data_IF_439796383521
#
_entry.id   IF_439796383521
#
_cell.length_a   1.000
_cell.length_b   1.000
_cell.length_c   1.000
_cell.angle_alpha   90.00
_cell.angle_beta   90.00
_cell.angle_gamma   90.00
#
_symmetry.space_group_name_H-M   'P 1'
#
loop_
_entity.id
_entity.type
_entity.pdbx_description
1 polymer ?
#
# COMPACT_ATOMS: atom_id res chain seq x y z
N UNK A 1 -23.57 -20.91 2.01
CA UNK A 1 -22.58 -20.41 1.80
C UNK A 1 -22.56 -19.04 1.20
N UNK A 2 -23.37 -18.00 1.84
CA UNK A 2 -23.53 -16.45 1.73
C UNK A 2 -22.66 -15.80 3.00
N UNK A 3 -22.39 -16.63 4.08
CA UNK A 3 -21.34 -15.78 5.15
C UNK A 3 -20.11 -15.89 5.10
N UNK A 4 -19.38 -17.43 4.82
CA UNK A 4 -18.02 -16.86 4.37
C UNK A 4 -17.62 -15.94 3.32
N UNK A 5 -18.73 -15.89 2.39
CA UNK A 5 -17.95 -14.77 1.72
C UNK A 5 -17.96 -12.99 2.60
N UNK A 6 -18.77 -13.04 3.36
CA UNK A 6 -18.91 -12.54 3.92
C UNK A 6 -17.35 -11.41 4.92
N UNK A 7 -17.48 -12.85 5.48
CA UNK A 7 -16.49 -12.91 6.54
C UNK A 7 -15.16 -12.69 5.97
N UNK A 8 -14.50 -13.14 3.96
CA UNK A 8 -13.72 -12.52 3.54
C UNK A 8 -13.69 -10.78 3.47
N UNK A 9 -14.84 -11.06 2.94
CA UNK A 9 -14.58 -8.96 2.36
C UNK A 9 -15.05 -8.12 3.49
N UNK A 10 -15.41 -8.66 4.97
CA UNK A 10 -15.19 -7.99 5.98
C UNK A 10 -13.61 -7.81 6.61
N UNK A 11 -13.27 -8.89 6.64
CA UNK A 11 -11.59 -8.85 7.11
C UNK A 11 -10.70 -8.20 6.08
N UNK A 12 -11.09 -8.24 4.79
CA UNK A 12 -10.05 -7.60 3.88
C UNK A 12 -10.38 -6.10 4.43
N UNK A 13 -11.39 -5.44 4.28
CA UNK A 13 -11.83 -3.91 4.57
C UNK A 13 -11.13 -3.77 5.71
N UNK A 14 -11.18 -4.24 7.09
CA UNK A 14 -10.59 -4.18 8.04
C UNK A 14 -9.22 -4.19 8.17
N UNK A 15 -8.73 -5.05 7.69
CA UNK A 15 -7.02 -5.67 7.64
C UNK A 15 -6.71 -4.19 6.59
N UNK A 16 -6.71 -4.16 5.29
CA UNK A 16 -6.19 -3.01 4.43
C UNK A 16 -6.68 -1.70 4.81
N UNK A 17 -7.84 -1.49 6.03
CA UNK A 17 -7.73 -0.11 6.46
C UNK A 17 -7.25 0.17 7.60
N UNK A 18 -6.89 -0.62 8.70
CA UNK A 18 -5.74 -0.66 9.75
C UNK A 18 -4.64 -0.44 9.18
N UNK A 19 -4.18 -1.25 8.19
CA UNK A 19 -2.56 -1.34 7.28
C UNK A 19 -2.40 -0.18 6.32
N UNK A 20 -3.61 0.68 5.87
CA UNK A 20 -3.61 1.70 4.93
C UNK A 20 -3.25 3.62 6.48
N UNK A 21 -4.39 3.09 7.26
CA UNK A 21 -3.91 4.31 8.30
C UNK A 21 -2.30 3.99 9.36
N UNK A 22 -1.81 2.54 9.48
CA UNK A 22 -0.49 2.98 9.76
C UNK A 22 0.18 3.54 9.17
N UNK A 23 0.31 3.42 7.23
CA UNK A 23 1.02 3.63 6.70
C UNK A 23 1.26 5.38 6.70
N UNK A 24 -0.47 5.91 6.75
CA UNK A 24 -0.71 7.77 7.34
C UNK A 24 0.19 7.78 8.20
N UNK A 25 -0.23 7.30 9.49
CA UNK A 25 0.91 7.22 10.83
C UNK A 25 2.53 7.70 10.80
N UNK A 26 2.76 6.37 9.79
CA UNK A 26 4.30 7.10 8.98
C UNK A 26 4.38 8.33 8.75
N UNK A 27 3.77 8.45 7.03
CA UNK A 27 3.58 9.44 6.82
C UNK A 27 3.87 10.90 7.74
N UNK A 28 2.81 11.10 7.98
CA UNK A 28 2.73 12.30 9.22
C UNK A 28 3.56 12.03 10.09
N UNK A 29 4.32 11.33 10.82
CA UNK A 29 5.23 11.31 12.00
C UNK A 29 6.82 11.54 11.77
N UNK A 30 6.87 11.49 9.93
CA UNK A 30 8.60 11.19 9.92
C UNK A 30 8.87 12.41 9.81
N UNK A 31 9.85 12.85 10.40
CA UNK A 31 10.45 14.15 10.18
C UNK A 31 11.38 14.33 9.10
N UNK A 32 11.77 15.91 8.87
CA UNK A 32 12.28 16.92 7.93
C UNK A 32 13.51 15.70 7.66
N UNK A 33 14.21 15.71 8.66
CA UNK A 33 15.53 15.67 8.35
C UNK A 33 15.58 13.66 7.52
N UNK A 34 14.19 12.74 8.31
CA UNK A 34 14.89 11.68 7.79
C UNK A 34 14.07 11.24 6.72
N UNK A 35 12.97 12.24 6.04
CA UNK A 35 12.10 12.51 4.77
C UNK A 35 13.00 12.03 3.50
N UNK A 36 13.54 12.83 3.48
CA UNK A 36 15.10 12.30 1.62
C UNK A 36 16.19 12.26 2.45
N UNK A 37 16.49 11.38 3.89
CA UNK A 37 17.86 11.45 3.97
C UNK A 37 18.11 9.71 2.74
N UNK A 38 19.48 10.19 1.91
CA UNK A 38 19.62 9.37 0.79
C UNK A 38 21.05 8.80 1.51
N UNK A 39 21.86 9.16 2.99
CA UNK A 39 22.66 8.73 3.28
C UNK A 39 22.75 6.62 3.71
N UNK A 40 21.91 6.10 3.44
CA UNK A 40 21.67 4.77 4.60
C UNK A 40 20.74 3.94 3.22
N UNK A 41 20.62 4.18 2.04
CA UNK A 41 20.06 3.73 0.72
C UNK A 41 18.56 4.35 0.64
N UNK A 42 17.58 3.87 -0.22
CA UNK A 42 16.71 4.91 -0.36
C UNK A 42 16.00 5.60 0.80
N UNK A 43 15.78 7.36 0.49
CA UNK A 43 15.12 7.87 1.41
C UNK A 43 13.77 7.46 1.37
N UNK A 44 13.51 8.00 2.91
CA UNK A 44 11.92 7.52 3.62
C UNK A 44 10.77 7.55 2.62
N UNK A 45 10.71 8.66 1.86
CA UNK A 45 10.19 9.26 0.83
C UNK A 45 9.66 7.66 -0.28
N UNK A 46 11.03 7.54 -0.64
CA UNK A 46 11.24 6.44 -1.70
C UNK A 46 10.34 5.23 -1.27
N UNK A 47 10.76 4.41 -0.33
CA UNK A 47 9.98 3.80 -0.16
C UNK A 47 8.91 3.58 0.35
N UNK A 48 8.33 5.21 0.58
CA UNK A 48 6.81 5.07 0.92
C UNK A 48 6.42 5.16 -0.35
N UNK A 49 6.67 5.73 -1.42
CA UNK A 49 6.29 5.91 -2.30
C UNK A 49 6.09 4.28 -3.43
N UNK A 50 7.30 3.84 -3.23
CA UNK A 50 7.29 2.43 -3.47
C UNK A 50 6.16 1.48 -2.34
N UNK A 51 5.80 1.12 -2.08
CA UNK A 51 4.95 1.03 -0.64
C UNK A 51 3.12 1.55 -1.69
N UNK A 52 3.31 2.26 -2.21
CA UNK A 52 2.01 3.03 -2.51
C UNK A 52 1.19 3.27 -4.07
N UNK A 53 2.91 3.17 -4.70
CA UNK A 53 3.17 2.36 -6.13
C UNK A 53 2.39 0.92 -6.73
N UNK A 54 3.01 0.13 -5.33
CA UNK A 54 2.77 -1.70 -6.04
C UNK A 54 1.13 -1.83 -5.01
N UNK A 55 0.88 -0.60 -4.34
CA UNK A 55 -0.32 -1.05 -2.89
C UNK A 55 -1.74 -0.40 -4.82
N UNK A 56 -1.16 0.45 -5.16
CA UNK A 56 -2.08 0.89 -6.24
C UNK A 56 -2.35 0.05 -7.34
N UNK A 57 -1.18 -0.35 -7.89
CA UNK A 57 -0.85 -1.28 -9.63
C UNK A 57 -1.40 -2.56 -8.60
N UNK A 58 -1.44 -2.90 -7.52
CA UNK A 58 -2.15 -4.43 -6.84
C UNK A 58 -3.48 -4.61 -6.60
N UNK A 59 -4.36 -3.94 -6.68
CA UNK A 59 -5.46 -3.24 -6.90
C UNK A 59 -6.26 -3.24 -8.24
N UNK A 60 -5.73 -3.46 -9.23
CA UNK A 60 -6.19 -3.67 -10.36
C UNK A 60 -6.52 -5.07 -10.67
N UNK A 61 -7.76 -4.94 -10.98
CA UNK A 61 -9.34 -6.21 -10.80
C UNK A 61 -8.76 -6.95 -12.31
N UNK A 62 -8.03 -6.33 -13.68
CA UNK A 62 -7.88 -7.27 -14.50
C UNK A 62 -6.18 -6.82 -15.50
N UNK A 63 -6.28 -7.95 -16.57
CA UNK A 63 -5.11 -7.56 -16.91
C UNK A 63 -4.90 -6.68 -17.51
N UNK A 64 -5.82 -5.92 -18.65
CA UNK A 64 -6.00 -4.28 -19.17
C UNK A 64 -5.43 -3.47 -17.86
N UNK A 65 -6.43 -3.26 -16.89
CA UNK A 65 -6.28 -2.26 -16.00
C UNK A 65 -5.00 -2.33 -15.52
N UNK A 66 -3.89 -4.09 -15.09
CA UNK A 66 -2.98 -3.78 -14.64
C UNK A 66 -2.03 -3.64 -15.66
N UNK A 67 -1.99 -3.60 -17.12
CA UNK A 67 -1.10 -3.17 -18.10
C UNK A 67 -1.43 -1.55 -18.59
N UNK A 68 -2.45 -1.15 -18.10
CA UNK A 68 -2.54 0.57 -18.51
C UNK A 68 -2.21 0.75 -17.84
N UNK A 69 -1.47 0.21 -16.63
CA UNK A 69 -1.17 1.48 -15.05
C UNK A 69 -0.11 2.43 -15.04
N UNK A 70 -1.18 3.86 -14.45
CA UNK A 70 -0.33 4.94 -14.42
C UNK A 70 -0.16 5.21 -13.25
N UNK A 71 1.01 5.56 -12.75
CA UNK A 71 1.13 5.92 -11.05
C UNK A 71 0.34 7.65 -11.47
N UNK A 72 -0.15 8.33 -10.10
CA UNK A 72 -0.24 9.56 -9.72
C UNK A 72 0.94 10.56 -10.27
N UNK A 73 1.92 9.83 -10.06
CA UNK A 73 3.42 10.73 -10.58
C UNK A 73 4.21 10.86 -11.76
N UNK A 74 3.61 9.83 -12.71
CA UNK A 74 3.83 9.34 -13.73
C UNK A 74 5.60 8.01 -13.62
N UNK A 75 6.51 8.81 -14.59
CA UNK A 75 7.59 7.84 -14.23
C UNK A 75 8.66 8.53 -13.52
N UNK A 76 8.72 9.74 -13.16
CA UNK A 76 9.43 10.41 -12.53
C UNK A 76 10.29 10.28 -11.20
N UNK A 77 9.24 9.71 -10.45
CA UNK A 77 9.51 9.22 -9.29
C UNK A 77 9.62 7.84 -9.55
N UNK A 78 10.76 7.13 -9.04
CA UNK A 78 11.02 5.54 -9.27
C UNK A 78 10.40 4.61 -8.45
N UNK A 79 9.68 4.15 -8.54
CA UNK A 79 9.00 2.81 -7.41
C UNK A 79 9.86 1.60 -7.18
N UNK A 80 11.34 2.07 -8.52
CA UNK A 80 12.38 0.92 -7.80
C UNK A 80 13.27 1.43 -6.81
N UNK A 81 13.34 0.44 -5.75
CA UNK A 81 14.28 0.97 -4.83
C UNK A 81 15.63 0.65 -4.64
N UNK A 82 16.29 0.05 -5.73
CA UNK A 82 17.23 0.08 -6.83
C UNK A 82 18.08 1.13 -7.15
N UNK A 83 17.21 2.20 -7.73
CA UNK A 83 17.18 3.19 -8.44
C UNK A 83 17.38 4.35 -7.55
N UNK A 84 18.86 5.58 -7.65
CA UNK A 84 18.31 6.95 -7.00
C UNK A 84 17.55 7.27 -7.41
N UNK A 85 16.31 8.24 -6.38
CA UNK A 85 15.71 9.15 -7.24
C UNK A 85 15.80 10.45 -7.83
N UNK A 86 15.47 11.16 -8.75
CA UNK A 86 16.06 12.25 -8.89
C UNK A 86 15.41 13.23 -8.78
N UNK A 87 14.08 13.27 -8.30
CA UNK A 87 12.83 13.94 -7.50
C UNK A 87 12.82 13.48 -6.07
N UNK A 88 12.19 14.25 -5.28
CA UNK A 88 11.98 14.43 -4.19
C UNK A 88 10.35 14.73 -3.94
N UNK A 89 9.24 13.57 -3.68
CA UNK A 89 8.21 13.70 -2.92
C UNK A 89 8.11 14.37 -1.96
N UNK A 90 6.86 15.64 -1.98
CA UNK A 90 6.54 16.02 -0.62
C UNK A 90 5.94 15.32 0.60
N UNK A 91 5.68 15.54 1.72
CA UNK A 91 4.84 14.72 2.63
C UNK A 91 2.71 14.96 1.58
N UNK A 92 2.73 15.82 1.64
CA UNK A 92 1.90 15.72 1.10
C UNK A 92 1.03 15.50 -0.53
N UNK A 93 2.26 15.38 -1.10
CA UNK A 93 1.67 14.89 -2.22
C UNK A 93 1.95 13.40 -2.02
N UNK A 94 2.40 12.79 -1.15
CA UNK A 94 2.04 11.31 -1.10
C UNK A 94 0.92 11.10 -0.15
N UNK A 95 0.69 12.00 0.89
CA UNK A 95 -1.13 12.00 1.84
C UNK A 95 -1.95 12.39 0.72
N UNK A 96 -2.18 12.64 0.22
CA UNK A 96 -2.84 13.17 -1.38
C UNK A 96 -2.91 11.88 -2.17
N UNK A 97 -1.68 11.41 -2.82
CA UNK A 97 -1.77 10.25 -3.32
C UNK A 97 -2.50 8.96 -2.69
N UNK A 98 -2.26 9.26 -1.61
CA UNK A 98 -2.83 7.88 -0.38
C UNK A 98 -4.23 7.82 -0.58
N UNK A 99 -5.38 9.24 -0.15
CA UNK A 99 -6.83 9.70 -0.68
C UNK A 99 -6.92 8.95 -1.84
N UNK A 100 -6.29 9.29 -2.81
CA UNK A 100 -6.55 8.39 -3.97
C UNK A 100 -6.64 6.78 -3.95
N UNK A 101 -5.48 6.65 -3.36
CA UNK A 101 -5.56 4.74 -3.12
C UNK A 101 -6.51 4.44 -2.45
N UNK A 102 -6.71 5.12 -0.93
CA UNK A 102 -8.19 5.21 -0.20
C UNK A 102 -9.54 4.32 -0.72
N UNK A 103 -9.87 5.70 -1.87
CA UNK A 103 -10.67 5.53 -2.71
C UNK A 103 -11.04 4.15 -3.58
N UNK A 104 -9.89 4.38 -4.14
CA UNK A 104 -9.50 2.89 -4.99
C UNK A 104 -9.75 1.50 -4.39
N UNK A 105 -9.15 1.53 -3.22
CA UNK A 105 -9.71 0.95 -2.54
C UNK A 105 -10.83 -0.03 -2.13
N UNK A 106 -11.22 1.49 -1.76
CA UNK A 106 -12.78 1.20 -1.51
C UNK A 106 -13.75 1.16 -2.57
N UNK A 107 -13.66 1.53 -3.44
CA UNK A 107 -14.57 1.01 -4.85
C UNK A 107 -13.76 -0.73 -5.46
N UNK A 108 -12.86 -0.65 -4.87
CA UNK A 108 -12.18 -2.56 -5.00
C UNK A 108 -13.00 -3.47 -4.49
N UNK A 109 -12.87 -3.17 -3.03
CA UNK A 109 -13.89 -3.88 -2.10
C UNK A 109 -15.07 -3.90 -1.76
N UNK A 110 -15.82 -2.77 -2.24
CA UNK A 110 -17.30 -2.74 -2.47
C UNK A 110 -17.67 -3.22 -3.55
N UNK A 111 -18.49 -4.63 -3.22
CA UNK A 111 -18.80 -5.00 -4.39
C UNK A 111 -17.62 -7.26 -4.74
N UNK A 112 -17.07 -6.78 -3.59
CA UNK A 112 -16.36 -8.30 -3.61
C UNK A 112 -16.90 -9.36 -3.66
N UNK A 113 -17.26 -10.22 -4.81
CA UNK A 113 -18.01 -11.31 -4.62
C UNK A 113 -17.49 -12.32 -4.12
N UNK A 114 -18.00 -13.90 -3.53
CA UNK A 114 -17.62 -15.13 -3.31
C UNK A 114 -16.79 -15.80 -4.79
N UNK A 115 -17.52 -15.81 -5.52
CA UNK A 115 -17.23 -15.91 -7.04
C UNK A 115 -15.89 -14.98 -7.76
N UNK A 116 -15.85 -14.06 -7.28
CA UNK A 116 -14.26 -13.36 -7.96
C UNK A 116 -13.43 -13.62 -6.92
N UNK A 117 -13.54 -13.84 -5.41
CA UNK A 117 -12.55 -14.16 -5.15
C UNK A 117 -11.54 -15.51 -4.97
N UNK A 118 -12.37 -16.66 -5.97
CA UNK A 118 -12.02 -17.94 -6.39
C UNK A 118 -11.53 -17.53 -7.77
N UNK A 119 -11.68 -16.48 -8.29
CA UNK A 119 -11.11 -16.45 -9.87
C UNK A 119 -9.71 -16.48 -9.51
N UNK A 120 -8.95 -16.53 -10.81
CA UNK A 120 -7.78 -16.63 -10.80
C UNK A 120 -6.86 -15.18 -10.76
N UNK A 121 -5.74 -15.19 -10.33
CA UNK A 121 -5.39 -14.02 -9.93
C UNK A 121 -4.95 -13.36 -10.75
N UNK A 122 -4.80 -12.12 -11.37
CA UNK A 122 -4.42 -11.47 -12.11
C UNK A 122 -3.00 -10.68 -12.03
N UNK A 123 -2.41 -11.80 -11.44
CA UNK A 123 -0.72 -11.64 -11.08
C UNK A 123 -0.49 -12.40 -10.94
N UNK A 124 0.39 -13.29 -11.94
CA UNK A 124 0.83 -15.04 -11.83
C UNK A 124 1.43 -15.58 -10.96
N UNK A 125 2.66 -14.74 -10.37
CA UNK A 125 3.50 -14.76 -9.21
C UNK A 125 2.24 -14.35 -7.78
N UNK A 126 1.54 -13.87 -7.41
CA UNK A 126 0.64 -14.00 -6.23
C UNK A 126 -0.30 -15.26 -6.13
N UNK A 127 -0.07 -15.92 -7.16
CA UNK A 127 -0.59 -17.36 -6.16
C UNK A 127 -2.15 -17.89 -7.16
N UNK A 128 -3.08 -18.50 -7.29
CA UNK A 128 -3.73 -18.93 -7.72
C UNK A 128 -4.75 -18.28 -7.98
N UNK A 129 -5.27 -17.38 -6.59
CA UNK A 129 -6.76 -16.59 -6.60
C UNK A 129 -6.72 -15.69 -6.46
N UNK A 130 -7.74 -14.68 -6.69
CA UNK A 130 -8.24 -13.06 -6.50
C UNK A 130 -7.52 -12.88 -4.87
N UNK A 131 -8.37 -13.80 -4.30
CA UNK A 131 -8.08 -13.94 -2.73
C UNK A 131 -6.29 -14.25 -2.23
N UNK A 132 -6.04 -15.00 -3.08
CA UNK A 132 -4.23 -14.60 -3.11
C UNK A 132 -3.40 -13.66 -3.59
N UNK A 133 -4.12 -13.03 -4.78
CA UNK A 133 -3.76 -11.83 -4.77
C UNK A 133 -3.45 -10.38 -3.99
N UNK A 134 -4.74 -10.53 -2.75
CA UNK A 134 -5.09 -9.74 -1.30
C UNK A 134 -4.44 -9.88 -0.80
N UNK A 135 -3.97 -11.08 -0.34
CA UNK A 135 -3.13 -11.64 0.77
C UNK A 135 -1.77 -10.87 0.26
N UNK A 136 -1.65 -11.68 -0.71
CA UNK A 136 -0.25 -11.09 -1.46
C UNK A 136 0.42 -9.40 -1.24
N UNK A 137 -1.06 -8.64 -1.59
CA UNK A 137 -0.49 -7.02 -1.14
C UNK A 137 -0.65 -6.69 0.17
N UNK A 138 -1.24 -7.16 1.08
CA UNK A 138 -1.18 -7.14 2.18
C UNK A 138 -0.09 -7.18 2.97
N UNK A 139 0.37 -8.37 2.45
CA UNK A 139 1.96 -8.41 3.34
C UNK A 139 2.70 -7.75 2.66
N UNK A 140 2.95 -7.47 1.50
CA UNK A 140 3.89 -6.92 0.88
C UNK A 140 3.32 -5.14 1.72
N UNK A 141 3.08 -4.65 1.94
CA UNK A 141 2.13 -3.41 2.56
C UNK A 141 2.85 -3.38 3.58
N UNK A 142 2.47 -4.59 4.53
CA UNK A 142 2.98 -4.68 6.03
C UNK A 142 4.25 -4.86 6.25
N UNK A 143 4.69 -5.69 5.06
CA UNK A 143 6.43 -5.58 5.24
C UNK A 143 7.14 -4.60 5.27
N UNK A 144 6.73 -3.23 4.16
CA UNK A 144 7.31 -1.70 4.30
C UNK A 144 7.01 -1.29 5.69
N UNK A 145 5.39 -1.31 5.68
CA UNK A 145 5.15 -0.56 7.23
C UNK A 145 6.41 -0.69 8.47
N UNK A 146 6.43 -2.14 8.28
CA UNK A 146 7.51 -2.36 9.68
C UNK A 146 8.92 -2.12 9.37
N UNK A 147 9.09 -2.69 8.22
CA UNK A 147 10.39 -1.37 7.87
C UNK A 147 10.51 0.19 7.89
N UNK A 148 9.78 0.96 7.59
CA UNK A 148 9.30 2.36 8.03
C UNK A 148 9.29 2.54 9.37
N UNK A 149 8.17 1.87 10.55
CA UNK A 149 8.28 2.14 11.81
C UNK A 149 9.90 1.88 11.99
N UNK A 150 10.33 1.03 11.93
CA UNK A 150 11.73 0.61 12.69
C UNK A 150 12.41 2.16 12.40
N UNK A 151 12.90 2.42 11.00
CA UNK A 151 13.88 3.32 10.39
C UNK A 151 13.00 4.80 11.18
N UNK A 152 11.56 4.90 11.78
CA UNK A 152 11.29 5.92 12.38
C UNK A 152 11.82 5.89 14.03
N UNK A 153 11.39 4.79 14.53
CA UNK A 153 12.05 4.29 15.79
C UNK A 153 13.82 4.85 16.19
N UNK A 154 14.06 4.01 15.19
CA UNK A 154 15.71 4.64 15.29
C UNK A 154 16.33 5.82 15.27
N UNK A 155 15.05 6.78 15.13
CA UNK A 155 14.72 8.32 15.29
C UNK A 155 14.51 9.16 16.22
N UNK A 156 14.24 7.98 17.06
CA UNK A 156 13.74 8.59 18.32
C UNK A 156 12.01 8.85 18.28
N UNK A 157 11.57 8.84 17.22
CA UNK A 157 10.05 8.97 17.09
C UNK A 157 9.45 8.06 17.48
N UNK A 158 8.52 8.91 18.30
CA UNK A 158 7.29 7.94 19.18
C UNK A 158 6.15 7.72 17.95
N UNK A 159 5.88 6.73 17.70
CA UNK A 159 4.81 6.38 16.57
C UNK A 159 3.22 6.31 17.75
N UNK A 160 2.57 6.65 17.12
CA UNK A 160 1.28 6.11 17.67
C UNK A 160 0.99 5.05 17.81
N UNK A 161 -0.44 4.01 18.20
CA UNK A 161 -0.41 3.06 18.37
C UNK A 161 -1.26 1.84 17.85
N UNK A 162 -0.80 0.56 17.89
CA UNK A 162 -1.20 -0.23 16.30
C UNK A 162 -2.77 0.08 16.26
N UNK A 163 -3.04 0.09 15.03
CA UNK A 163 -4.31 0.32 14.38
C UNK A 163 -5.24 -0.95 14.49
N UNK A 164 -5.53 -1.25 15.21
CA UNK A 164 -6.24 -2.80 15.42
C UNK A 164 -7.32 -3.01 14.55
N UNK A 165 -8.27 -2.08 14.48
CA UNK A 165 -9.90 -1.69 13.96
C UNK A 165 -9.67 -0.68 13.04
N UNK A 166 -9.52 -0.87 11.75
CA UNK A 166 -10.14 0.28 10.84
C UNK A 166 -10.67 -0.14 9.67
N UNK A 167 -11.77 0.01 8.90
CA UNK A 167 -12.68 -0.29 7.60
C UNK A 167 -12.00 0.82 6.83
N UNK A 168 -11.88 0.53 5.39
CA UNK A 168 -11.15 1.26 4.10
C UNK A 168 -12.55 2.33 4.23
#
# INVERSE_FOLDING_TARGET
MSDISKIFSDAINEQYGAAIAMLEQNLKSCPKEVWDDRTSGPPFWQVTYHVMWYLDWYLSDSRNTREGFKSKFGEEPSQDLNKAPKVTLTRNQLLDYLSDIKEKAKSRFEGLTSDELIQRSVFEWHGKSILSSILYNLRHLMLHIGALNLRLRRKGVKLENWVSNQRI
#
